data_IF_646918920741
#
_entry.id   IF_646918920741
#
_cell.length_a   1.000
_cell.length_b   1.000
_cell.length_c   1.000
_cell.angle_alpha   90.00
_cell.angle_beta   90.00
_cell.angle_gamma   90.00
#
_symmetry.space_group_name_H-M   'P 1'
#
loop_
_entity.id
_entity.type
_entity.pdbx_description
1 polymer ?
#
# COMPACT_ATOMS: atom_id res chain seq x y z
N UNK A 1 11.69 -20.46 5.00
CA UNK A 1 13.07 -20.10 5.04
C UNK A 1 12.93 -18.68 5.90
N UNK A 2 11.71 -18.03 5.75
CA UNK A 2 11.94 -16.95 6.68
C UNK A 2 11.71 -17.48 8.48
N UNK A 3 11.05 -18.50 8.58
CA UNK A 3 10.96 -18.86 10.10
C UNK A 3 12.47 -19.35 10.34
N UNK A 4 13.54 -20.33 9.73
CA UNK A 4 14.45 -20.42 10.25
C UNK A 4 15.29 -19.02 10.35
N UNK A 5 15.73 -17.99 9.23
CA UNK A 5 15.83 -16.66 9.91
C UNK A 5 15.55 -16.39 11.10
N UNK A 6 14.22 -16.36 11.58
CA UNK A 6 13.66 -15.72 12.53
C UNK A 6 14.35 -16.71 13.28
N UNK A 7 14.09 -17.93 14.03
CA UNK A 7 15.04 -18.53 14.83
C UNK A 7 16.36 -19.16 15.05
N UNK A 8 17.20 -18.35 14.02
CA UNK A 8 18.05 -18.07 14.33
C UNK A 8 18.80 -16.82 15.08
N UNK A 9 18.23 -15.73 14.37
CA UNK A 9 18.07 -14.34 15.21
C UNK A 9 17.43 -14.18 16.52
N UNK A 10 16.55 -14.81 16.96
CA UNK A 10 16.03 -14.66 17.97
C UNK A 10 17.38 -15.37 19.26
N UNK A 11 18.33 -16.16 18.93
CA UNK A 11 18.85 -16.77 19.68
C UNK A 11 20.10 -15.85 19.79
N UNK A 12 20.40 -14.62 19.26
CA UNK A 12 21.49 -13.73 19.10
C UNK A 12 21.37 -12.57 20.15
N UNK A 13 22.59 -12.18 20.54
CA UNK A 13 22.70 -11.39 21.36
C UNK A 13 21.83 -9.95 20.72
N UNK A 14 21.03 -9.32 20.84
CA UNK A 14 20.35 -8.44 20.44
C UNK A 14 19.42 -8.39 19.08
N UNK A 15 19.58 -9.97 18.77
CA UNK A 15 18.26 -9.98 18.25
C UNK A 15 19.49 -10.02 16.50
N UNK A 16 20.41 -9.86 16.80
CA UNK A 16 21.04 -9.30 15.05
C UNK A 16 22.40 -10.23 14.59
N UNK A 17 22.64 -10.10 13.63
CA UNK A 17 23.73 -10.78 13.04
C UNK A 17 24.15 -10.47 11.24
N UNK A 18 25.54 -10.77 11.15
CA UNK A 18 25.82 -10.41 10.15
C UNK A 18 26.03 -11.66 9.85
N UNK A 19 25.04 -11.40 8.19
CA UNK A 19 25.13 -13.33 7.38
C UNK A 19 25.75 -12.56 6.07
N UNK A 20 26.61 -13.54 5.51
CA UNK A 20 26.37 -13.64 3.77
C UNK A 20 25.35 -14.36 2.99
N UNK A 21 24.92 -12.81 2.16
CA UNK A 21 23.41 -13.25 1.15
C UNK A 21 24.90 -13.47 -0.09
N UNK A 22 23.84 -14.12 -1.11
CA UNK A 22 23.88 -14.42 -2.33
C UNK A 22 23.05 -13.71 -3.01
N UNK A 23 23.03 -12.45 -3.81
CA UNK A 23 22.24 -11.84 -4.46
C UNK A 23 22.02 -11.81 -5.87
N UNK A 24 20.87 -12.36 -6.40
CA UNK A 24 20.13 -13.02 -7.69
C UNK A 24 19.49 -11.69 -8.10
N UNK A 25 19.61 -11.49 -9.55
CA UNK A 25 19.42 -9.89 -9.60
C UNK A 25 17.70 -9.62 -9.88
N UNK A 26 17.46 -8.47 -10.09
CA UNK A 26 15.92 -7.94 -10.81
C UNK A 26 15.01 -8.62 -11.68
N UNK A 27 14.47 -9.10 -11.00
CA UNK A 27 13.03 -10.37 -11.73
C UNK A 27 12.19 -8.98 -12.28
N UNK A 28 11.80 -7.82 -11.61
CA UNK A 28 11.04 -7.24 -12.38
C UNK A 28 11.09 -5.79 -13.42
N UNK A 29 10.26 -5.57 -14.25
CA UNK A 29 11.01 -4.49 -15.15
C UNK A 29 10.06 -3.31 -14.85
N UNK A 30 10.94 -2.42 -15.60
CA UNK A 30 10.39 -1.16 -15.45
C UNK A 30 9.39 -0.78 -16.18
N UNK A 31 8.39 -0.14 -15.58
CA UNK A 31 7.00 0.82 -16.27
C UNK A 31 7.79 1.73 -17.04
N UNK A 32 7.15 2.09 -18.12
CA UNK A 32 7.94 2.63 -19.60
C UNK A 32 7.12 4.85 -18.70
N UNK A 33 7.38 4.89 -17.55
CA UNK A 33 6.75 6.18 -16.69
C UNK A 33 7.28 7.02 -17.47
N UNK A 34 8.12 7.37 -18.30
CA UNK A 34 8.72 8.75 -18.82
C UNK A 34 7.88 9.07 -19.81
N UNK A 35 6.51 8.08 -20.31
CA UNK A 35 5.83 8.76 -21.21
C UNK A 35 4.28 9.40 -20.41
N UNK A 36 3.96 8.90 -19.04
CA UNK A 36 3.73 9.24 -18.17
C UNK A 36 3.49 11.06 -18.21
N UNK A 37 2.18 12.04 -17.69
CA UNK A 37 2.14 12.99 -17.17
C UNK A 37 1.56 12.82 -15.71
N UNK A 38 0.58 11.91 -15.76
CA UNK A 38 -0.08 11.37 -14.77
C UNK A 38 0.11 10.47 -13.79
N UNK A 39 -0.36 9.43 -12.51
CA UNK A 39 0.20 8.50 -12.33
C UNK A 39 -0.40 8.21 -11.42
N UNK A 40 -1.93 6.92 -11.38
CA UNK A 40 -2.25 6.63 -10.62
C UNK A 40 -1.86 5.08 -9.74
N UNK A 41 -1.68 5.24 -8.37
CA UNK A 41 -0.92 3.86 -7.83
C UNK A 41 -2.01 3.36 -7.02
N UNK A 42 -2.24 2.14 -7.05
CA UNK A 42 -2.97 1.38 -6.10
C UNK A 42 -2.67 0.42 -5.62
N UNK A 43 -2.55 0.05 -4.17
CA UNK A 43 -2.10 -1.00 -3.45
C UNK A 43 -3.24 -1.05 -2.74
N UNK A 44 -3.20 -2.19 -2.41
CA UNK A 44 -3.93 -3.59 -1.43
C UNK A 44 -3.17 -4.29 -0.20
N UNK A 45 -3.17 -3.74 0.63
CA UNK A 45 -2.45 -4.76 1.98
C UNK A 45 -1.01 -5.15 1.46
N UNK A 46 -0.56 -6.24 2.15
CA UNK A 46 1.05 -6.40 1.72
C UNK A 46 1.33 -5.72 -0.05
N UNK A 47 0.56 -5.28 -1.03
CA UNK A 47 0.88 -4.86 -2.07
C UNK A 47 1.46 -3.98 -2.31
N UNK A 48 1.85 -2.84 -0.98
CA UNK A 48 2.14 -1.70 -0.94
C UNK A 48 3.63 -1.52 -1.41
N UNK A 49 4.54 -2.28 -0.81
CA UNK A 49 6.21 -1.85 -1.01
C UNK A 49 6.19 -1.71 -2.35
N UNK A 50 6.24 -2.29 -3.50
CA UNK A 50 6.05 -2.49 -5.07
C UNK A 50 5.86 -1.39 -5.72
N UNK A 51 4.73 -1.09 -5.49
CA UNK A 51 3.75 0.37 -5.23
C UNK A 51 4.52 1.90 -5.07
N UNK A 52 4.75 1.45 -3.09
CA UNK A 52 5.25 2.56 -2.95
C UNK A 52 6.56 3.02 -3.77
N UNK A 53 7.22 2.31 -3.89
CA UNK A 53 8.48 2.33 -4.38
C UNK A 53 8.77 2.85 -5.64
N UNK A 54 7.75 2.42 -6.66
CA UNK A 54 7.86 2.80 -7.86
C UNK A 54 7.12 4.32 -7.55
N UNK A 55 5.89 4.68 -7.09
CA UNK A 55 5.75 5.92 -6.35
C UNK A 55 6.82 6.68 -6.11
N UNK A 56 7.72 6.56 -5.42
CA UNK A 56 8.25 7.70 -4.71
C UNK A 56 9.41 7.66 -5.62
N UNK A 57 10.08 5.97 -6.32
CA UNK A 57 11.15 6.82 -7.46
C UNK A 57 10.65 8.07 -8.60
N UNK A 58 9.67 8.06 -8.81
CA UNK A 58 9.16 8.84 -9.70
C UNK A 58 9.16 10.14 -9.33
N UNK A 59 8.54 10.39 -7.92
CA UNK A 59 8.55 11.48 -7.39
C UNK A 59 10.04 12.27 -7.42
N UNK A 60 11.04 11.35 -7.06
CA UNK A 60 12.22 12.19 -6.70
C UNK A 60 12.60 12.37 -7.79
N UNK A 61 12.74 11.44 -9.11
CA UNK A 61 13.26 12.00 -10.33
C UNK A 61 12.64 12.50 -10.97
N UNK A 62 11.11 13.00 -11.15
CA UNK A 62 10.70 13.94 -11.60
C UNK A 62 10.10 15.02 -11.22
N UNK A 63 9.56 14.56 -9.38
CA UNK A 63 9.48 15.94 -8.68
C UNK A 63 8.24 16.56 -9.27
N UNK A 64 7.65 17.66 -9.56
CA UNK A 64 6.65 18.81 -9.55
C UNK A 64 5.58 18.49 -10.87
N UNK A 65 7.09 17.77 -12.10
CA UNK A 65 6.37 17.38 -13.41
C UNK A 65 5.80 16.58 -13.53
N UNK A 66 5.30 16.02 -12.17
CA UNK A 66 4.21 14.87 -12.31
C UNK A 66 3.28 14.52 -11.53
N UNK A 67 1.94 14.29 -11.46
CA UNK A 67 0.90 14.32 -10.79
C UNK A 67 0.71 12.46 -10.35
N UNK A 68 1.04 12.49 -9.15
CA UNK A 68 1.51 11.40 -8.57
C UNK A 68 0.08 10.62 -7.36
N UNK A 69 -0.90 9.80 -7.75
CA UNK A 69 -1.70 9.69 -6.68
C UNK A 69 -1.12 8.38 -6.14
N UNK A 70 -1.31 8.13 -5.01
CA UNK A 70 -1.22 6.35 -4.55
C UNK A 70 -2.11 6.49 -3.05
N UNK A 71 -3.05 5.55 -4.07
CA UNK A 71 -4.10 4.92 -2.97
C UNK A 71 -3.80 3.72 -2.26
N UNK A 72 -3.81 3.66 -0.92
CA UNK A 72 -3.80 2.20 -0.52
C UNK A 72 -4.68 1.77 0.19
N UNK A 73 -4.98 0.61 0.13
CA UNK A 73 -6.07 -0.14 1.19
C UNK A 73 -5.79 -0.95 1.80
N UNK A 74 -6.42 -0.83 3.23
CA UNK A 74 -5.87 -1.71 4.45
C UNK A 74 -7.45 -1.83 4.72
N UNK A 75 -7.03 -3.01 5.89
CA UNK A 75 -8.51 -3.53 6.81
C UNK A 75 -8.35 -2.64 8.01
N UNK A 76 -7.23 -2.47 8.79
CA UNK A 76 -7.36 -1.99 10.31
C UNK A 76 -6.10 -0.70 10.03
N UNK A 77 -6.43 -0.11 10.92
CA UNK A 77 -5.51 1.08 11.40
C UNK A 77 -3.92 0.46 12.02
N UNK A 78 -3.73 -0.67 12.43
CA UNK A 78 -2.22 -1.49 12.54
C UNK A 78 -1.55 -1.99 11.60
N UNK A 79 -2.39 -2.33 10.39
CA UNK A 79 -1.95 -2.88 9.25
C UNK A 79 -1.03 -1.65 8.50
N UNK A 80 -0.60 -0.43 9.16
CA UNK A 80 -0.15 0.75 9.01
C UNK A 80 1.61 0.42 9.52
N UNK A 81 1.81 0.04 10.80
CA UNK A 81 2.29 -0.31 11.56
C UNK A 81 4.05 -0.40 10.92
N UNK A 82 3.69 -1.64 9.90
CA UNK A 82 5.06 -1.90 9.70
C UNK A 82 5.69 -1.24 9.13
N UNK A 83 4.25 -0.51 7.81
CA UNK A 83 5.09 0.57 7.00
C UNK A 83 4.94 1.85 7.54
N UNK A 84 4.68 2.17 8.66
CA UNK A 84 5.01 3.83 8.97
C UNK A 84 6.43 4.18 8.48
N UNK A 85 7.72 4.01 9.03
CA UNK A 85 8.60 4.49 8.68
C UNK A 85 8.42 4.73 6.90
N UNK A 86 8.07 3.73 6.31
CA UNK A 86 7.87 4.55 4.91
C UNK A 86 6.93 5.23 4.71
N UNK A 87 5.67 5.53 5.24
CA UNK A 87 4.43 6.79 5.22
C UNK A 87 5.51 8.09 5.55
N UNK A 88 6.00 7.90 6.82
CA UNK A 88 6.67 9.41 7.29
C UNK A 88 7.68 9.73 5.87
N UNK A 89 8.10 8.84 5.25
CA UNK A 89 8.69 9.70 4.07
C UNK A 89 8.21 10.12 2.76
N UNK A 90 6.97 10.33 3.02
CA UNK A 90 6.20 10.56 1.59
C UNK A 90 5.87 11.99 2.05
N UNK A 91 6.11 12.31 3.21
CA UNK A 91 5.50 13.81 3.83
C UNK A 91 6.74 15.06 2.69
N UNK A 92 7.61 14.54 2.46
CA UNK A 92 8.75 15.54 1.63
C UNK A 92 8.65 15.57 -0.04
N UNK A 93 7.82 14.48 -0.06
CA UNK A 93 7.12 14.12 -1.62
C UNK A 93 6.20 14.75 -2.49
N UNK A 94 6.05 14.89 -3.51
CA UNK A 94 4.81 15.80 -4.26
C UNK A 94 3.76 14.26 -4.82
N UNK A 95 4.02 13.59 -3.87
CA UNK A 95 2.53 12.34 -3.65
C UNK A 95 0.96 12.94 -2.94
N UNK A 96 -0.40 12.47 -3.77
CA UNK A 96 -1.30 13.09 -2.95
C UNK A 96 -1.32 11.85 -2.79
N UNK A 97 -1.55 11.23 -1.38
CA UNK A 97 -1.65 9.85 -0.76
C UNK A 97 -2.80 9.64 -0.04
N UNK A 98 -4.11 8.46 -0.13
CA UNK A 98 -5.20 8.45 0.14
C UNK A 98 -5.24 6.96 0.22
N UNK A 99 -5.36 6.71 2.11
CA UNK A 99 -5.22 5.01 2.53
C UNK A 99 -6.83 5.24 3.02
N UNK A 100 -7.62 3.90 2.50
CA UNK A 100 -8.73 3.17 2.73
C UNK A 100 -8.65 2.57 3.41
N UNK A 101 -9.57 2.62 4.71
CA UNK A 101 -9.32 1.69 6.24
C UNK A 101 -11.08 1.09 6.02
N UNK A 102 -10.69 -0.21 5.49
CA UNK A 102 -12.63 -1.14 5.30
C UNK A 102 -13.01 -1.47 6.62
N UNK A 103 -12.19 -1.38 7.97
CA UNK A 103 -12.57 -1.94 9.02
C UNK A 103 -12.00 -1.19 10.45
N UNK A 104 -11.91 0.31 10.24
CA UNK A 104 -11.51 1.30 11.12
C UNK A 104 -11.68 0.60 12.43
N UNK A 105 -13.30 0.07 13.12
CA UNK A 105 -12.96 -0.50 14.94
C UNK A 105 -12.79 -2.02 14.66
N UNK A 106 -12.15 -2.75 13.56
CA UNK A 106 -11.84 -4.08 13.80
C UNK A 106 -10.51 -4.18 13.96
N UNK A 107 -10.20 -4.93 15.25
CA UNK A 107 -8.86 -4.92 15.12
C UNK A 107 -7.81 -4.18 16.25
N UNK A 108 -8.83 -3.63 17.47
CA UNK A 108 -8.57 -2.66 18.77
C UNK A 108 -7.83 -3.49 19.57
N UNK A 109 -7.44 -4.73 19.50
CA UNK A 109 -6.49 -5.70 20.78
C UNK A 109 -5.35 -5.34 20.50
N UNK A 110 -4.64 -4.98 22.06
CA UNK A 110 -2.95 -4.86 22.31
C UNK A 110 -1.87 -4.97 21.34
N UNK A 111 -1.29 -3.96 21.35
CA UNK A 111 0.25 -4.32 20.69
C UNK A 111 0.73 -5.70 20.37
N UNK A 112 0.59 -6.20 19.31
CA UNK A 112 2.05 -7.63 18.92
C UNK A 112 2.80 -6.99 20.13
N UNK A 113 2.93 -8.04 21.11
CA UNK A 113 4.63 -8.05 21.68
C UNK A 113 5.33 -8.86 21.20
N UNK A 114 6.58 -9.02 21.13
CA UNK A 114 7.70 -9.35 20.22
C UNK A 114 7.42 -10.98 20.00
N UNK A 115 6.63 -11.60 20.35
CA UNK A 115 6.43 -12.93 20.71
C UNK A 115 5.39 -13.53 19.63
N UNK A 116 5.47 -13.88 18.60
CA UNK A 116 5.29 -14.81 17.55
C UNK A 116 4.11 -14.15 16.24
N UNK A 117 5.83 -13.89 15.56
CA UNK A 117 4.89 -13.45 14.01
C UNK A 117 5.19 -15.01 13.32
N UNK A 118 3.59 -15.77 13.61
CA UNK A 118 3.50 -16.52 12.62
C UNK A 118 3.14 -16.67 11.38
N UNK A 119 3.43 -16.77 9.44
CA UNK A 119 2.70 -16.42 8.75
C UNK A 119 1.89 -17.11 7.91
N UNK A 120 0.77 -17.46 9.28
CA UNK A 120 -0.45 -18.73 8.62
C UNK A 120 -1.43 -17.44 9.17
N UNK A 121 -2.68 -16.89 7.80
CA UNK A 121 -3.47 -16.28 8.13
C UNK A 121 -4.70 -16.82 8.98
N UNK A 122 -5.09 -18.23 8.49
CA UNK A 122 -5.87 -19.09 9.31
C UNK A 122 -6.28 -19.93 10.65
N UNK A 123 -5.26 -19.05 11.12
CA UNK A 123 -5.15 -18.92 12.96
C UNK A 123 -5.46 -18.28 13.27
N UNK A 124 -5.99 -16.77 13.27
CA UNK A 124 -6.06 -15.78 14.17
C UNK A 124 -7.53 -15.38 14.20
N UNK A 125 -8.63 -16.22 13.66
CA UNK A 125 -9.92 -16.12 13.84
C UNK A 125 -10.65 -17.19 15.19
N UNK A 126 -9.64 -17.24 15.96
CA UNK A 126 -10.37 -18.25 17.49
C UNK A 126 -9.46 -17.64 18.33
N UNK A 127 -9.40 -16.80 18.86
CA UNK A 127 -9.38 -16.51 20.34
C UNK A 127 -9.52 -14.69 20.99
N UNK A 128 -9.87 -14.01 20.39
CA UNK A 128 -10.21 -12.24 20.68
C UNK A 128 -11.60 -12.21 20.62
N UNK A 129 -12.72 -12.73 21.48
CA UNK A 129 -13.37 -12.08 22.43
C UNK A 129 -13.32 -12.03 23.60
N UNK A 130 -12.39 -10.66 24.26
CA UNK A 130 -12.14 -10.07 24.82
C UNK A 130 -12.74 -8.35 24.87
N UNK A 131 -13.35 -7.53 25.82
CA UNK A 131 -13.95 -6.14 25.76
C UNK A 131 -12.45 -5.85 26.74
N UNK A 132 -11.95 -4.96 25.70
CA UNK A 132 -10.70 -3.82 26.24
C UNK A 132 -11.34 -2.21 25.77
N UNK A 133 -11.19 -1.25 26.96
CA UNK A 133 -11.44 -0.03 26.69
C UNK A 133 -11.66 0.70 25.37
N UNK A 134 -12.58 1.23 24.80
CA UNK A 134 -12.72 1.96 23.62
C UNK A 134 -12.09 3.33 23.28
N UNK A 135 -11.37 3.54 24.70
CA UNK A 135 -10.85 4.95 25.06
C UNK A 135 -9.27 4.88 24.02
N UNK A 136 -8.23 4.06 24.97
CA UNK A 136 -7.17 4.42 24.26
C UNK A 136 -6.64 3.80 22.94
N UNK A 137 -7.81 3.16 22.29
CA UNK A 137 -7.62 2.86 20.83
C UNK A 137 -8.35 3.76 19.93
N UNK A 138 -9.54 5.08 20.38
CA UNK A 138 -9.53 6.04 19.81
C UNK A 138 -8.19 7.25 19.74
N UNK A 139 -7.09 6.98 20.98
CA UNK A 139 -6.54 8.24 21.08
C UNK A 139 -5.00 7.61 19.84
N UNK A 140 -5.06 6.48 20.11
CA UNK A 140 -3.89 5.58 19.17
C UNK A 140 -4.11 5.97 17.10
N UNK A 141 -5.45 6.08 17.06
CA UNK A 141 -6.26 6.43 15.71
C UNK A 141 -5.62 7.96 15.72
N UNK A 142 -6.00 8.76 16.39
CA UNK A 142 -6.31 10.71 16.41
C UNK A 142 -4.45 10.32 16.55
N UNK A 143 -4.03 9.93 17.31
CA UNK A 143 -1.99 10.29 17.34
C UNK A 143 -1.82 9.73 15.96
N UNK A 144 -1.71 8.83 15.34
CA UNK A 144 -1.52 8.55 14.06
C UNK A 144 -2.11 9.56 12.87
N UNK A 145 -3.15 9.53 12.93
CA UNK A 145 -3.69 10.33 12.04
C UNK A 145 -2.76 11.73 12.26
N UNK A 146 -2.69 12.47 13.20
CA UNK A 146 -2.17 13.15 13.45
C UNK A 146 -0.55 13.43 12.53
N UNK A 147 0.61 12.43 13.16
CA UNK A 147 1.27 12.03 12.91
C UNK A 147 1.64 12.00 11.49
N UNK A 148 0.09 11.89 10.78
CA UNK A 148 0.38 11.29 8.96
C UNK A 148 -0.96 12.23 8.26
N UNK A 149 -0.80 13.36 9.14
CA UNK A 149 -1.58 14.41 8.51
C UNK A 149 -1.46 14.65 7.59
N UNK A 150 -0.51 14.87 6.37
CA UNK A 150 -0.34 15.19 4.85
C UNK A 150 -0.92 13.63 3.96
N UNK A 151 -1.50 12.57 4.81
CA UNK A 151 -2.08 11.41 4.17
C UNK A 151 -3.59 12.21 4.54
N UNK A 152 -4.52 11.31 3.35
CA UNK A 152 -6.13 11.92 3.43
C UNK A 152 -6.51 10.14 4.02
N UNK A 153 -7.21 10.01 5.20
CA UNK A 153 -7.91 8.66 5.61
C UNK A 153 -9.35 8.76 5.52
N UNK A 154 -9.71 7.44 4.39
CA UNK A 154 -10.76 7.34 4.30
C UNK A 154 -11.51 6.31 4.87
N UNK A 155 -12.50 5.71 5.87
CA UNK A 155 -13.07 4.98 6.29
C UNK A 155 -14.21 3.96 5.92
N UNK A 156 -13.85 3.67 4.82
CA UNK A 156 -14.93 3.02 3.79
C UNK A 156 -14.36 2.24 2.21
N UNK A 157 -14.69 1.24 2.17
CA UNK A 157 -14.20 0.17 0.91
C UNK A 157 -14.49 1.43 -0.04
N UNK A 158 -13.34 1.33 -1.40
CA UNK A 158 -13.02 2.09 -1.95
C UNK A 158 -14.05 1.15 -3.08
N UNK A 159 -14.72 2.13 -4.11
CA UNK A 159 -15.20 1.97 -5.73
C UNK A 159 -14.09 2.27 -6.81
N UNK A 160 -13.24 1.47 -6.90
CA UNK A 160 -12.12 1.70 -8.06
C UNK A 160 -12.61 1.69 -8.87
N UNK A 161 -14.08 1.06 -9.30
CA UNK A 161 -14.94 1.51 -10.49
C UNK A 161 -14.94 2.69 -10.96
N UNK A 162 -15.30 3.20 -10.28
CA UNK A 162 -15.26 4.76 -10.16
C UNK A 162 -14.44 5.39 -10.20
N UNK A 163 -13.60 5.65 -9.02
CA UNK A 163 -12.59 6.47 -8.76
C UNK A 163 -11.62 6.20 -10.01
N UNK A 164 -11.16 4.97 -10.75
CA UNK A 164 -10.32 5.18 -11.91
C UNK A 164 -11.15 5.89 -13.40
N UNK A 165 -12.40 5.27 -13.18
CA UNK A 165 -13.15 6.08 -14.70
C UNK A 165 -13.21 7.64 -14.23
N UNK A 166 -13.32 8.39 -12.62
CA UNK A 166 -13.11 9.31 -13.00
C UNK A 166 -11.60 10.07 -13.30
N UNK A 167 -10.78 9.56 -12.44
CA UNK A 167 -9.15 10.01 -13.06
C UNK A 167 -9.51 9.98 -14.42
N UNK A 168 -9.75 8.98 -14.87
CA UNK A 168 -9.53 8.97 -16.98
C UNK A 168 -10.03 9.70 -17.38
N UNK A 169 -11.01 10.23 -16.87
CA UNK A 169 -12.00 11.26 -17.20
C UNK A 169 -11.58 12.81 -17.33
N UNK A 170 -10.74 13.05 -15.66
CA UNK A 170 -10.08 14.02 -15.05
C UNK A 170 -8.82 14.73 -15.74
N UNK A 171 -8.24 13.91 -16.16
CA UNK A 171 -6.50 13.26 -16.50
C UNK A 171 -6.52 14.43 -17.67
N UNK A 172 -5.63 15.50 -17.41
CA UNK A 172 -4.75 16.66 -18.06
C UNK A 172 -3.70 16.26 -19.28
N UNK A 173 -3.30 15.01 -19.25
CA UNK A 173 -2.36 14.60 -20.01
C UNK A 173 -2.48 12.86 -19.84
N UNK A 174 -1.36 12.61 -20.59
CA UNK A 174 -0.76 10.40 -20.38
C UNK A 174 -0.99 10.10 -19.25
N UNK A 175 -1.77 9.08 -18.92
CA UNK A 175 -2.42 8.75 -17.42
C UNK A 175 -1.65 7.37 -17.59
N UNK A 176 -0.61 7.06 -16.49
CA UNK A 176 -0.42 5.54 -16.10
C UNK A 176 -1.27 4.72 -14.53
N UNK A 177 -1.78 3.87 -14.81
CA UNK A 177 -2.25 3.46 -14.10
C UNK A 177 -1.76 1.78 -13.29
N UNK A 178 -1.23 1.91 -11.90
CA UNK A 178 -0.30 0.94 -11.61
C UNK A 178 -1.37 0.12 -10.40
N UNK A 179 -1.53 -1.31 -10.28
CA UNK A 179 -2.20 -1.57 -9.53
C UNK A 179 -1.22 -3.30 -8.93
N UNK A 180 -1.59 -3.52 -7.41
CA UNK A 180 -0.94 -4.67 -6.78
C UNK A 180 -1.98 -4.58 -5.59
N UNK A 181 -3.47 -5.64 -5.56
CA UNK A 181 -4.10 -5.70 -4.68
C UNK A 181 -5.00 -6.78 -5.02
N UNK A 182 -5.67 -6.92 -4.04
CA UNK A 182 -6.43 -8.48 -3.71
C UNK A 182 -7.81 -8.52 -5.91
N UNK A 183 -7.19 -9.81 -5.96
CA UNK A 183 -7.64 -10.10 -7.36
C UNK A 183 -9.44 -9.17 -7.78
N UNK A 184 -9.81 -9.30 -7.05
CA UNK A 184 -11.53 -8.47 -7.19
C UNK A 184 -11.49 -6.83 -7.34
N UNK A 185 -10.39 -6.55 -6.79
CA UNK A 185 -9.74 -4.93 -7.24
C UNK A 185 -9.50 -4.74 -8.26
N UNK A 186 -8.54 -5.46 -8.39
CA UNK A 186 -7.82 -4.93 -9.85
C UNK A 186 -8.48 -5.87 -10.65
N UNK A 187 -9.47 -6.53 -10.63
CA UNK A 187 -10.67 -6.96 -11.66
C UNK A 187 -11.53 -5.24 -11.98
N UNK A 188 -11.65 -4.63 -10.74
CA UNK A 188 -12.53 -3.99 -10.68
C UNK A 188 -11.44 -2.28 -11.42
N UNK A 189 -10.31 -2.27 -11.02
CA UNK A 189 -9.59 -1.53 -12.28
C UNK A 189 -9.79 -1.47 -13.65
N UNK A 190 -9.44 -2.89 -13.85
CA UNK A 190 -9.27 -3.52 -15.43
C UNK A 190 -10.34 -3.45 -16.37
N UNK A 191 -11.61 -3.59 -15.29
CA UNK A 191 -12.71 -3.44 -15.70
C UNK A 191 -13.26 -2.24 -16.21
N UNK A 192 -12.80 -0.69 -15.18
CA UNK A 192 -13.06 0.56 -15.55
C UNK A 192 -12.26 1.13 -16.59
N UNK A 193 -11.06 0.69 -16.58
CA UNK A 193 -10.05 1.16 -17.55
C UNK A 193 -10.52 1.07 -18.71
N UNK A 194 -11.26 -0.26 -19.29
CA UNK A 194 -11.56 -0.73 -20.37
C UNK A 194 -12.92 -0.18 -20.64
N UNK A 195 -13.44 0.07 -19.66
CA UNK A 195 -15.24 0.62 -19.80
C UNK A 195 -14.98 2.03 -20.47
N UNK A 196 -13.16 2.84 -19.60
CA UNK A 196 -13.35 4.66 -19.91
C UNK A 196 -12.47 4.99 -20.97
N UNK A 197 -11.46 3.79 -22.24
CA UNK A 197 -10.33 3.84 -22.63
C UNK A 197 -10.92 5.57 -23.30
N UNK A 198 -12.06 5.70 -24.16
CA UNK A 198 -12.80 6.42 -25.12
C UNK A 198 -13.61 7.52 -24.72
N UNK A 199 -12.93 7.91 -23.48
CA UNK A 199 -13.72 8.87 -22.49
C UNK A 199 -12.49 10.07 -22.03
N UNK A 200 -11.26 9.77 -22.43
CA UNK A 200 -9.77 10.56 -22.43
C UNK A 200 -9.11 10.29 -24.25
N UNK A 201 -8.95 11.97 -24.48
CA UNK A 201 -8.29 12.13 -25.77
C UNK A 201 -6.44 11.76 -25.47
N UNK A 202 -6.31 11.26 -24.23
CA UNK A 202 -4.53 11.14 -23.98
C UNK A 202 -4.83 9.39 -23.91
N UNK A 203 -3.14 9.06 -23.85
CA UNK A 203 -2.65 7.95 -23.70
C UNK A 203 -2.92 7.30 -22.20
N UNK A 204 -3.65 6.33 -21.92
CA UNK A 204 -4.21 5.62 -20.70
C UNK A 204 -3.56 3.83 -21.27
N UNK A 205 -2.70 3.70 -20.03
CA UNK A 205 -2.47 2.99 -19.87
C UNK A 205 -2.42 2.16 -18.52
N UNK A 206 -2.50 0.34 -18.67
CA UNK A 206 -2.68 -0.19 -16.84
C UNK A 206 -1.69 -0.90 -17.36
N UNK A 207 -0.58 -0.49 -16.27
CA UNK A 207 0.31 -1.74 -15.45
C UNK A 207 0.09 -2.55 -14.08
N UNK A 208 -0.28 -3.86 -14.64
CA UNK A 208 -0.33 -4.68 -13.77
C UNK A 208 1.25 -5.68 -13.31
N UNK A 209 1.64 -5.40 -11.96
CA UNK A 209 2.57 -6.29 -11.26
C UNK A 209 2.14 -7.54 -10.81
N UNK A 210 1.69 -7.97 -11.76
CA UNK A 210 1.55 -9.84 -11.63
C UNK A 210 2.83 -10.10 -10.67
N UNK A 211 2.18 -10.77 -9.84
CA UNK A 211 2.99 -11.86 -9.09
C UNK A 211 3.12 -12.99 -9.46
N UNK A 212 4.37 -12.63 -10.27
CA UNK A 212 4.79 -14.21 -11.48
C UNK A 212 4.79 -15.62 -10.32
N UNK A 213 3.47 -16.43 -9.93
CA UNK A 213 4.06 -16.77 -9.17
C UNK A 213 4.99 -18.27 -9.53
#
# INVERSE_FOLDING_TARGET
MTHGLYQYLSKQPGQTAQIKVSIEGPYGSRMAIDRFENDLFIAGGNGIPGIYYEATDIAKRLGDKRNIKLNWVVRHYRSLEWFYQELLKLKDLPIKTTIYVTQPHVGLTDPISPTELTDDEEAQEQEQEKKSDNEENRDYIEELKKSLSFIEFIEEKPDFYNIVAEEIKQSSGPLAIASCAHGSMVDDVRKSVADNLNQSSYRIELFEQIQSL
#
